data_IF_247494140771
#
_entry.id   IF_247494140771
#
_cell.length_a   1.000
_cell.length_b   1.000
_cell.length_c   1.000
_cell.angle_alpha   90.00
_cell.angle_beta   90.00
_cell.angle_gamma   90.00
#
_symmetry.space_group_name_H-M   'P 1'
#
loop_
_entity.id
_entity.type
_entity.pdbx_description
1 polymer ?
#
# COMPACT_ATOMS: atom_id res chain seq x y z
N UNK A 1 0.21 12.08 -25.38
CA UNK A 1 1.15 11.40 -24.11
C UNK A 1 2.17 12.50 -24.35
N UNK A 2 2.89 12.89 -23.04
CA UNK A 2 3.88 13.47 -22.62
C UNK A 2 5.22 12.66 -23.44
N UNK A 3 6.18 13.16 -24.33
CA UNK A 3 7.13 12.53 -24.78
C UNK A 3 8.54 12.75 -24.02
N UNK A 4 8.44 13.68 -23.27
CA UNK A 4 9.46 14.32 -22.59
C UNK A 4 9.56 13.21 -21.34
N UNK A 5 8.18 13.57 -20.81
CA UNK A 5 8.66 12.64 -19.61
C UNK A 5 8.79 11.02 -20.10
N UNK A 6 7.96 10.16 -21.04
CA UNK A 6 8.50 8.77 -21.57
C UNK A 6 10.02 8.61 -21.71
N UNK A 7 10.63 9.97 -22.41
CA UNK A 7 12.30 9.77 -22.49
C UNK A 7 12.54 10.28 -20.92
N UNK A 8 11.92 10.79 -20.60
CA UNK A 8 13.09 11.21 -18.63
C UNK A 8 12.41 9.69 -17.92
N UNK A 9 11.83 9.01 -17.61
CA UNK A 9 11.35 7.93 -17.46
C UNK A 9 12.70 6.88 -17.59
N UNK A 10 12.78 6.27 -19.40
CA UNK A 10 13.06 5.64 -20.05
C UNK A 10 15.01 6.07 -19.53
N UNK A 11 15.29 7.29 -19.49
CA UNK A 11 16.64 7.16 -19.19
C UNK A 11 17.11 7.38 -17.75
N UNK A 12 16.10 7.41 -16.59
CA UNK A 12 16.37 7.01 -15.40
C UNK A 12 16.21 5.72 -15.35
N UNK A 13 15.18 4.71 -15.72
CA UNK A 13 15.26 3.68 -15.47
C UNK A 13 16.60 2.66 -16.26
N UNK A 14 17.45 3.43 -17.28
CA UNK A 14 18.43 2.67 -17.80
C UNK A 14 19.98 2.87 -17.10
N UNK A 15 19.45 4.59 -16.34
CA UNK A 15 20.94 4.50 -15.56
C UNK A 15 21.31 4.66 -14.02
N UNK A 16 20.28 4.19 -13.59
CA UNK A 16 19.78 3.45 -12.61
C UNK A 16 19.96 1.85 -12.01
N UNK A 17 20.23 1.74 -10.24
CA UNK A 17 20.26 0.26 -10.46
C UNK A 17 18.40 0.20 -10.26
N UNK A 18 18.07 -0.48 -11.06
CA UNK A 18 16.53 -1.01 -11.22
C UNK A 18 15.83 -2.05 -11.54
N UNK A 19 15.45 -2.92 -10.98
CA UNK A 19 14.94 -4.10 -10.79
C UNK A 19 13.49 -4.12 -10.99
N UNK A 20 12.76 -4.29 -12.58
CA UNK A 20 11.08 -4.27 -12.46
C UNK A 20 10.80 -5.97 -12.71
N UNK A 21 10.24 -6.48 -11.74
CA UNK A 21 9.49 -7.90 -11.32
C UNK A 21 7.66 -8.15 -12.00
N UNK A 22 7.35 -9.21 -12.39
CA UNK A 22 6.03 -9.15 -12.43
C UNK A 22 6.26 -10.44 -11.77
N UNK A 23 5.10 -10.47 -10.10
CA UNK A 23 4.11 -11.48 -9.72
C UNK A 23 3.74 -10.96 -8.75
N UNK A 24 3.61 -11.91 -6.99
CA UNK A 24 3.14 -11.91 -6.11
C UNK A 24 4.19 -10.83 -5.09
N UNK A 25 3.37 -9.92 -4.58
CA UNK A 25 4.82 -9.56 -3.48
C UNK A 25 5.11 -9.98 -2.62
N UNK A 26 5.16 -11.12 -2.11
CA UNK A 26 5.72 -11.95 -0.97
C UNK A 26 7.20 -12.33 -1.83
N UNK A 27 6.84 -12.50 -3.05
CA UNK A 27 8.06 -12.79 -4.02
C UNK A 27 9.25 -11.82 -4.60
N UNK A 28 8.24 -10.41 -4.58
CA UNK A 28 9.33 -9.53 -4.54
C UNK A 28 9.88 -8.79 -3.42
N UNK A 29 9.06 -8.91 -2.40
CA UNK A 29 10.02 -9.05 -1.10
C UNK A 29 11.17 -9.94 -0.63
N UNK A 30 11.48 -11.02 -1.56
CA UNK A 30 12.35 -12.12 -1.31
C UNK A 30 14.09 -11.68 -0.39
N UNK A 31 14.32 -10.53 -0.91
CA UNK A 31 15.60 -10.25 -0.77
C UNK A 31 16.00 -8.93 0.10
N UNK A 32 14.66 -8.34 0.16
CA UNK A 32 14.37 -7.66 1.82
C UNK A 32 15.68 -7.82 2.59
N UNK A 33 16.49 -6.73 2.87
CA UNK A 33 17.08 -6.58 3.98
C UNK A 33 17.12 -5.72 5.54
N UNK A 34 18.16 -6.47 6.45
CA UNK A 34 17.67 -5.04 7.12
C UNK A 34 18.21 -3.79 7.01
N UNK A 35 17.90 -2.95 7.59
CA UNK A 35 18.15 -1.59 6.85
C UNK A 35 17.63 -0.78 5.19
N UNK A 36 16.46 -1.63 4.69
CA UNK A 36 15.96 -1.31 3.64
C UNK A 36 15.19 -0.53 3.93
N UNK A 37 14.28 0.33 2.85
CA UNK A 37 12.94 0.81 3.07
C UNK A 37 11.95 0.24 1.81
N UNK A 38 10.98 -0.24 2.71
CA UNK A 38 9.93 -0.50 1.90
C UNK A 38 8.81 0.10 1.69
N UNK A 39 7.61 0.24 0.69
CA UNK A 39 6.62 1.28 0.59
C UNK A 39 5.31 -0.01 0.05
N UNK A 40 4.72 -0.18 0.60
CA UNK A 40 3.48 -0.64 0.16
C UNK A 40 2.33 0.48 -0.41
N UNK A 41 1.76 -0.09 -2.04
CA UNK A 41 0.28 0.57 -2.30
C UNK A 41 -0.59 -0.60 -2.49
N UNK A 42 -0.81 -1.15 -1.85
CA UNK A 42 -1.78 -2.40 -2.42
C UNK A 42 -3.07 -2.14 -2.56
N UNK A 43 -4.22 -2.60 -3.55
CA UNK A 43 -5.31 -2.38 -3.29
C UNK A 43 -6.28 -2.55 -2.43
N UNK A 44 -6.79 -1.15 -1.85
CA UNK A 44 -7.45 -0.67 -0.57
C UNK A 44 -8.53 -1.30 -0.19
N UNK A 45 -8.36 -1.90 1.26
CA UNK A 45 -9.23 -2.10 2.18
C UNK A 45 -10.85 -1.99 1.65
N UNK A 46 -12.14 -2.05 0.92
CA UNK A 46 -13.17 -1.49 0.98
C UNK A 46 -13.57 -1.04 2.11
N UNK A 47 -14.46 0.49 1.82
CA UNK A 47 -14.61 1.23 2.90
C UNK A 47 -16.32 0.74 3.69
N UNK A 48 -16.93 -0.01 2.87
CA UNK A 48 -18.35 -0.68 3.37
C UNK A 48 -18.60 -1.86 3.74
N UNK A 49 -19.38 -2.37 5.11
CA UNK A 49 -19.59 -3.63 5.30
C UNK A 49 -19.92 -4.41 4.21
N UNK A 50 -21.10 -3.71 3.52
CA UNK A 50 -21.70 -4.32 2.83
C UNK A 50 -20.91 -4.55 0.91
N UNK A 51 -19.74 -3.87 0.76
CA UNK A 51 -19.07 -4.95 -0.24
C UNK A 51 -17.94 -5.74 0.29
N UNK A 52 -18.01 -5.84 1.75
CA UNK A 52 -17.19 -6.89 2.11
C UNK A 52 -17.98 -8.75 2.33
N UNK A 53 -19.07 -8.32 2.19
CA UNK A 53 -19.97 -9.79 2.50
C UNK A 53 -20.14 -10.33 1.05
N UNK A 54 -20.24 -9.72 -0.14
CA UNK A 54 -20.40 -10.07 -1.72
C UNK A 54 -19.82 -9.90 -2.72
N UNK A 55 -18.73 -9.23 -2.32
CA UNK A 55 -17.65 -8.69 -3.90
C UNK A 55 -16.51 -9.41 -3.54
N UNK A 56 -15.95 -10.65 -3.08
CA UNK A 56 -14.74 -11.64 -2.97
C UNK A 56 -14.39 -11.33 -4.42
N UNK A 57 -14.39 -11.15 -5.53
CA UNK A 57 -14.25 -10.68 -6.85
C UNK A 57 -13.16 -12.10 -6.82
N UNK A 58 -13.31 -12.79 -8.05
CA UNK A 58 -12.22 -14.42 -8.06
C UNK A 58 -11.14 -13.73 -8.54
N UNK A 59 -10.83 -12.27 -9.08
CA UNK A 59 -9.63 -12.05 -9.72
C UNK A 59 -9.36 -10.82 -8.92
N UNK A 60 -9.77 -10.28 -7.90
CA UNK A 60 -8.85 -9.32 -7.00
C UNK A 60 -8.02 -9.49 -6.06
N UNK A 61 -7.52 -8.47 -5.14
CA UNK A 61 -7.06 -8.79 -4.38
C UNK A 61 -7.88 -9.06 -2.68
N UNK A 62 -7.72 -9.86 -2.42
CA UNK A 62 -8.89 -10.84 -1.26
C UNK A 62 -8.23 -10.05 0.22
N UNK A 63 -9.32 -10.78 0.56
CA UNK A 63 -9.21 -10.32 2.81
C UNK A 63 -8.02 -11.47 2.96
N UNK A 64 -7.90 -12.36 2.49
CA UNK A 64 -6.75 -13.27 2.37
C UNK A 64 -5.31 -12.59 2.15
N UNK A 65 -5.28 -12.10 0.83
CA UNK A 65 -4.43 -11.15 0.58
C UNK A 65 -3.86 -9.98 1.06
N UNK A 66 -4.78 -9.16 1.73
CA UNK A 66 -4.33 -8.39 3.07
C UNK A 66 -4.09 -9.13 4.23
N UNK A 67 -4.32 -10.26 4.67
CA UNK A 67 -3.88 -11.04 6.23
C UNK A 67 -2.14 -11.59 5.56
N UNK A 68 -2.47 -11.97 4.06
CA UNK A 68 -1.03 -12.29 3.70
C UNK A 68 0.10 -10.98 3.60
N UNK A 69 0.00 -9.89 3.18
CA UNK A 69 0.24 -8.51 3.48
C UNK A 69 0.99 -7.95 4.98
N UNK A 70 -0.37 -7.97 5.76
CA UNK A 70 -0.10 -7.77 7.01
C UNK A 70 0.91 -9.09 7.78
N UNK A 71 0.74 -10.21 7.64
CA UNK A 71 2.36 -11.03 7.78
C UNK A 71 3.17 -10.72 7.50
N UNK A 72 3.24 -10.43 6.12
CA UNK A 72 4.76 -9.88 5.31
C UNK A 72 5.34 -8.66 6.21
N UNK A 73 4.38 -7.97 6.09
CA UNK A 73 4.60 -6.66 6.94
C UNK A 73 5.30 -6.73 8.10
N UNK A 74 5.26 -7.46 9.10
CA UNK A 74 5.56 -7.65 10.56
C UNK A 74 6.73 -8.57 10.41
N UNK A 75 6.97 -9.66 9.08
CA UNK A 75 8.15 -10.22 9.22
C UNK A 75 9.29 -9.29 8.32
N UNK A 76 9.31 -8.34 7.88
CA UNK A 76 10.19 -7.39 7.46
C UNK A 76 10.43 -6.35 8.51
N UNK A 77 9.23 -5.90 9.50
CA UNK A 77 9.74 -5.54 10.63
C UNK A 77 10.62 -6.26 11.40
N UNK A 78 9.88 -6.93 11.93
CA UNK A 78 11.32 -8.39 12.49
C UNK A 78 12.88 -8.51 12.19
N UNK A 79 12.72 -8.05 10.80
CA UNK A 79 13.56 -8.44 9.49
C UNK A 79 14.73 -6.91 9.88
N UNK A 80 14.12 -5.84 10.73
CA UNK A 80 15.04 -4.95 10.56
C UNK A 80 14.59 -3.84 9.63
N UNK A 81 13.46 -4.12 8.67
CA UNK A 81 13.36 -3.03 7.32
C UNK A 81 12.65 -1.97 8.36
N UNK A 82 12.79 -0.74 7.43
CA UNK A 82 11.69 0.33 7.39
C UNK A 82 10.38 0.01 6.49
N UNK A 83 9.31 -0.06 6.76
CA UNK A 83 7.93 -0.28 6.46
C UNK A 83 7.07 0.82 6.48
N UNK A 84 6.80 1.16 5.55
CA UNK A 84 5.20 2.16 5.18
C UNK A 84 3.91 1.72 4.54
N UNK A 85 3.16 1.40 4.37
CA UNK A 85 1.83 1.30 4.19
C UNK A 85 1.07 2.13 3.87
N UNK A 86 -0.07 2.69 2.59
CA UNK A 86 -1.18 3.78 2.93
C UNK A 86 -2.64 2.40 2.57
N UNK A 87 -3.21 2.60 2.89
CA UNK A 87 -4.87 2.25 2.89
C UNK A 87 -5.89 3.35 3.31
N UNK A 88 -7.18 3.16 3.49
CA UNK A 88 -8.05 3.25 3.74
C UNK A 88 -8.25 3.44 5.38
N UNK A 89 -8.63 4.90 5.99
CA UNK A 89 -9.07 4.65 7.29
C UNK A 89 -10.26 3.92 7.69
N UNK A 90 -10.27 2.45 7.79
CA UNK A 90 -11.59 1.44 8.49
C UNK A 90 -10.78 0.41 9.71
N UNK A 91 -11.73 -0.04 10.39
CA UNK A 91 -11.21 -1.25 11.60
C UNK A 91 -10.60 -2.08 10.90
N UNK A 92 -10.90 -3.11 9.85
CA UNK A 92 -9.87 -3.89 9.39
C UNK A 92 -8.74 -3.32 9.18
N UNK A 93 -8.27 -2.23 8.87
CA UNK A 93 -6.81 -1.90 8.97
C UNK A 93 -6.25 -1.46 9.74
N UNK A 94 -6.76 -0.94 11.17
CA UNK A 94 -6.57 -1.04 12.38
C UNK A 94 -6.14 -2.24 13.33
N UNK A 95 -7.07 -3.29 12.29
CA UNK A 95 -7.00 -4.60 13.07
C UNK A 95 -5.98 -5.27 12.77
N UNK A 96 -5.32 -5.41 11.41
CA UNK A 96 -4.43 -5.97 10.84
C UNK A 96 -3.05 -5.29 10.97
N UNK A 97 -3.05 -4.47 11.29
CA UNK A 97 -2.13 -3.52 11.34
C UNK A 97 -1.59 -3.20 12.96
N UNK A 98 -2.13 -3.81 13.56
CA UNK A 98 -2.55 -3.45 15.52
C UNK A 98 -1.12 -3.66 16.13
N UNK A 99 -0.27 -2.94 16.72
CA UNK A 99 0.81 -2.30 17.65
C UNK A 99 2.14 -1.64 16.73
N UNK A 100 1.39 -0.99 15.60
CA UNK A 100 2.11 -0.14 14.69
C UNK A 100 1.57 1.20 14.75
N UNK A 101 2.71 2.17 14.41
CA UNK A 101 2.08 3.63 14.26
C UNK A 101 1.28 4.15 12.98
N UNK A 102 -0.11 3.90 13.19
CA UNK A 102 -0.84 4.56 12.38
C UNK A 102 -1.41 6.12 12.34
N UNK A 103 -1.39 6.90 11.31
CA UNK A 103 -1.94 7.90 11.22
C UNK A 103 -2.53 7.75 10.13
N UNK A 104 -3.97 8.73 10.55
CA UNK A 104 -4.91 9.12 10.19
C UNK A 104 -4.37 10.55 9.08
N UNK A 105 -4.17 10.78 7.33
CA UNK A 105 -4.36 11.46 6.47
C UNK A 105 -5.02 11.94 6.13
N UNK A 106 -5.75 13.39 5.89
CA UNK A 106 -6.97 13.74 5.30
C UNK A 106 -6.58 13.81 3.44
N UNK A 107 -7.51 13.15 2.85
CA UNK A 107 -6.90 13.41 1.47
C UNK A 107 -8.35 14.27 0.81
N UNK A 108 -7.74 14.64 -0.34
CA UNK A 108 -8.94 15.42 -1.20
C UNK A 108 -9.14 14.73 -2.38
N UNK A 109 -10.35 13.63 -2.42
CA UNK A 109 -10.71 13.10 -3.30
C UNK A 109 -10.99 14.04 -4.76
N UNK A 110 -10.41 14.26 -6.10
CA UNK A 110 -10.52 15.78 -7.00
C UNK A 110 -11.98 14.99 -7.37
N UNK A 111 -12.76 13.89 -7.55
CA UNK A 111 -13.34 13.26 -8.83
C UNK A 111 -14.85 13.26 -8.11
N UNK A 112 -15.13 13.82 -6.93
CA UNK A 112 -16.32 14.04 -7.14
C UNK A 112 -17.20 16.11 -7.35
N UNK A 113 -18.69 15.90 -7.81
CA UNK A 113 -19.05 16.74 -8.86
C UNK A 113 -19.48 17.36 -7.49
N UNK A 114 -19.52 17.03 -6.06
CA UNK A 114 -20.14 17.49 -4.95
C UNK A 114 -19.16 18.10 -4.15
N UNK A 115 -18.44 19.43 -3.88
CA UNK A 115 -17.41 19.76 -3.08
C UNK A 115 -17.77 19.07 -1.57
N UNK A 116 -18.69 19.29 -1.51
CA UNK A 116 -19.19 19.00 0.49
C UNK A 116 -18.97 16.89 0.46
N UNK A 117 -18.36 16.38 -0.40
CA UNK A 117 -17.91 14.85 -0.31
C UNK A 117 -17.26 14.53 -0.92
N UNK A 118 -15.73 15.49 -1.01
CA UNK A 118 -14.42 15.02 -1.33
C UNK A 118 -13.32 15.36 -0.56
N UNK A 119 -14.16 14.18 1.18
CA UNK A 119 -12.78 13.75 1.81
C UNK A 119 -12.81 12.56 1.65
N UNK A 120 -11.83 11.98 1.71
CA UNK A 120 -11.25 10.72 1.94
C UNK A 120 -10.96 10.60 3.30
N UNK A 121 -10.69 9.64 4.13
CA UNK A 121 -9.59 9.99 5.41
C UNK A 121 -9.02 8.07 4.62
N UNK A 122 -7.62 8.36 4.78
CA UNK A 122 -6.91 7.20 4.41
C UNK A 122 -5.98 7.25 5.80
N UNK A 123 -5.04 5.82 6.07
CA UNK A 123 -4.08 6.09 6.88
C UNK A 123 -2.86 5.49 6.24
N UNK A 124 -1.79 6.37 6.96
CA UNK A 124 0.10 5.56 6.66
C UNK A 124 0.06 5.04 7.63
N UNK A 125 0.71 3.85 7.42
CA UNK A 125 1.07 2.62 8.87
C UNK A 125 2.30 2.55 8.39
N UNK A 126 3.23 2.75 9.83
CA UNK A 126 4.75 2.69 9.75
C UNK A 126 5.09 2.08 11.03
N UNK A 127 6.29 1.35 10.96
CA UNK A 127 7.16 0.16 12.00
C UNK A 127 8.27 0.97 12.55
N UNK A 128 8.17 2.54 12.25
CA UNK A 128 9.28 3.32 12.61
C UNK A 128 8.36 5.47 13.05
N UNK A 129 9.60 5.74 14.18
CA UNK A 129 8.61 6.93 14.40
C UNK A 129 10.23 7.93 13.50
N UNK A 130 9.57 9.22 13.05
CA UNK A 130 10.18 10.22 12.42
C UNK A 130 10.95 11.14 13.74
#
# INVERSE_FOLDING_TARGET
>A
MDEDNLRGVGNFLRNNDVEIREGDFEAACKDVQSGDFVYFDSPYVPVSKTASFTDYTKDGFTYEDHCRLARLYRRLDALGAKVMLSNHNVDLVYELYDGFHIEPVSVRRAINRDASKRVGKEVIITNYQE
#
